data_IF_865188203947
#
_entry.id   IF_865188203947
#
_cell.length_a   1.000
_cell.length_b   1.000
_cell.length_c   1.000
_cell.angle_alpha   90.00
_cell.angle_beta   90.00
_cell.angle_gamma   90.00
#
_symmetry.space_group_name_H-M   'P 1'
#
loop_
_entity.id
_entity.type
_entity.pdbx_description
1 polymer ?
#
# COMPACT_ATOMS: atom_id res chain seq x y z
N UNK A 1 19.51 3.65 18.45
CA UNK A 1 21.10 4.50 18.05
C UNK A 1 20.92 4.64 16.83
N UNK A 2 20.54 6.07 16.16
CA UNK A 2 20.02 6.02 15.39
C UNK A 2 20.41 7.45 14.35
N UNK A 3 20.76 8.45 15.19
CA UNK A 3 21.02 9.50 14.12
C UNK A 3 22.56 9.64 14.00
N UNK A 4 23.45 9.50 14.29
CA UNK A 4 24.72 9.23 13.76
C UNK A 4 25.30 8.52 13.00
N UNK A 5 24.60 7.41 12.89
CA UNK A 5 24.75 6.10 12.06
C UNK A 5 24.13 5.62 10.92
N UNK A 6 22.68 6.77 11.04
CA UNK A 6 22.18 6.63 9.73
C UNK A 6 22.88 8.15 8.99
N UNK A 7 23.18 9.29 9.20
CA UNK A 7 23.47 10.08 8.54
C UNK A 7 25.30 9.61 8.22
N UNK A 8 26.15 8.60 8.64
CA UNK A 8 27.23 8.17 8.19
C UNK A 8 26.73 6.95 6.83
N UNK A 9 25.29 6.52 7.13
CA UNK A 9 24.97 5.42 6.21
C UNK A 9 24.54 6.09 4.95
N UNK A 10 23.56 7.23 5.08
CA UNK A 10 23.20 8.15 3.90
C UNK A 10 24.61 8.47 3.33
N UNK A 11 25.45 9.32 3.36
CA UNK A 11 26.75 9.61 3.12
C UNK A 11 27.57 8.34 2.25
N UNK A 12 27.74 7.36 2.81
CA UNK A 12 28.28 6.50 2.22
C UNK A 12 27.53 6.17 0.95
N UNK A 13 26.31 5.66 1.34
CA UNK A 13 25.16 5.17 0.31
C UNK A 13 25.13 6.33 -1.16
N UNK A 14 25.27 7.47 -0.93
CA UNK A 14 25.25 8.68 -1.54
C UNK A 14 26.45 8.17 -2.74
N UNK A 15 27.48 8.24 -1.71
CA UNK A 15 28.60 8.22 -2.91
C UNK A 15 28.84 6.71 -3.64
N UNK A 16 27.90 5.55 -3.38
CA UNK A 16 27.55 4.31 -4.02
C UNK A 16 27.14 4.55 -5.33
N UNK A 17 25.61 5.81 -4.96
CA UNK A 17 24.77 5.60 -6.06
C UNK A 17 25.09 6.65 -6.94
N UNK A 18 25.94 7.61 -6.83
CA UNK A 18 26.60 8.65 -7.59
C UNK A 18 28.22 8.26 -8.58
N UNK A 19 28.66 7.06 -7.96
CA UNK A 19 29.49 6.39 -8.45
C UNK A 19 29.18 4.94 -9.86
N UNK A 20 28.71 4.29 -9.29
CA UNK A 20 28.13 3.55 -9.77
C UNK A 20 27.20 2.57 -9.44
N UNK A 21 25.81 2.74 -9.88
CA UNK A 21 24.64 1.95 -8.71
C UNK A 21 24.33 0.64 -9.13
N UNK A 22 24.39 -0.18 -8.01
CA UNK A 22 24.14 -1.72 -8.34
C UNK A 22 23.02 -2.38 -9.24
N UNK A 23 22.55 -2.45 -10.72
CA UNK A 23 21.96 -3.29 -11.35
C UNK A 23 20.79 -4.64 -11.07
N UNK A 24 21.21 -4.77 -10.30
CA UNK A 24 20.92 -6.53 -9.55
C UNK A 24 20.50 -6.41 -8.39
N UNK A 25 19.35 -7.43 -8.17
CA UNK A 25 19.08 -7.29 -6.36
C UNK A 25 20.23 -7.69 -5.41
N UNK A 26 21.06 -8.71 -5.81
CA UNK A 26 21.78 -9.30 -4.72
C UNK A 26 23.13 -8.03 -4.23
N UNK A 27 23.37 -7.40 -5.27
CA UNK A 27 24.12 -6.24 -5.59
C UNK A 27 23.85 -4.97 -4.52
N UNK A 28 22.25 -4.94 -4.72
CA UNK A 28 21.50 -3.86 -3.97
C UNK A 28 21.63 -4.32 -2.91
N UNK A 29 21.55 -5.36 -1.98
CA UNK A 29 21.21 -6.04 -0.71
C UNK A 29 22.90 -5.20 0.27
N UNK A 30 23.90 -5.86 -0.62
CA UNK A 30 25.21 -6.22 -0.04
C UNK A 30 25.53 -4.38 -0.08
N UNK A 31 25.27 -3.52 -1.20
CA UNK A 31 25.86 -2.08 -0.53
C UNK A 31 24.76 -1.34 -0.22
N UNK A 32 23.72 -1.59 -0.02
CA UNK A 32 22.32 -0.84 0.51
C UNK A 32 21.57 -1.49 1.67
N UNK A 33 21.13 -2.67 1.50
CA UNK A 33 20.37 -2.75 2.40
C UNK A 33 20.44 -3.93 3.67
N UNK A 34 21.93 -4.43 3.30
CA UNK A 34 22.16 -5.33 4.44
C UNK A 34 22.73 -4.39 5.48
N UNK A 35 23.27 -2.93 4.87
CA UNK A 35 24.22 -2.09 6.18
C UNK A 35 23.07 -1.22 6.90
N UNK A 36 22.10 -0.85 6.19
CA UNK A 36 20.87 0.02 6.32
C UNK A 36 20.20 -0.71 7.48
N UNK A 37 20.03 -2.16 7.29
CA UNK A 37 19.29 -2.90 8.49
C UNK A 37 20.51 -3.42 9.90
N UNK A 38 21.74 -3.34 9.38
CA UNK A 38 22.53 -3.69 9.88
C UNK A 38 22.45 -2.00 10.99
N UNK A 39 22.28 -0.84 10.71
CA UNK A 39 22.11 0.56 11.22
C UNK A 39 20.75 0.53 12.29
N UNK A 40 20.23 -0.25 11.55
CA UNK A 40 18.47 -0.19 12.78
C UNK A 40 18.87 -1.63 13.66
N UNK A 41 19.63 -2.17 13.76
CA UNK A 41 20.24 -3.62 14.57
C UNK A 41 19.92 -4.71 14.41
N UNK A 42 19.80 -5.20 12.89
CA UNK A 42 19.13 -6.12 12.44
C UNK A 42 20.55 -6.94 11.56
N UNK A 43 20.61 -8.00 11.75
CA UNK A 43 21.55 -8.53 11.77
C UNK A 43 21.13 -9.82 10.69
N UNK A 44 21.98 -9.94 9.47
CA UNK A 44 21.25 -10.29 8.49
C UNK A 44 22.09 -11.67 8.05
N UNK A 45 23.12 -11.80 9.20
CA UNK A 45 23.38 -13.41 9.21
C UNK A 45 23.40 -14.39 10.54
N UNK A 46 22.12 -13.24 11.36
CA UNK A 46 22.03 -14.02 12.55
C UNK A 46 20.96 -15.09 12.10
N UNK A 47 20.97 -16.70 13.35
CA UNK A 47 19.63 -17.28 12.79
C UNK A 47 18.40 -16.73 12.79
N UNK A 48 18.36 -15.59 13.30
CA UNK A 48 16.91 -14.71 13.55
C UNK A 48 16.34 -14.10 12.38
N UNK A 49 17.07 -14.67 11.07
CA UNK A 49 17.13 -14.01 9.99
C UNK A 49 17.11 -15.28 8.66
N UNK A 50 15.63 -15.11 7.99
CA UNK A 50 15.63 -16.20 7.35
C UNK A 50 15.68 -15.26 5.72
N UNK A 51 16.78 -15.14 4.78
CA UNK A 51 16.70 -14.91 3.89
C UNK A 51 16.04 -15.98 2.42
N UNK A 52 15.71 -15.01 1.31
CA UNK A 52 14.77 -15.43 -0.03
C UNK A 52 14.21 -16.52 0.23
N UNK A 53 12.63 -16.15 0.99
CA UNK A 53 11.59 -16.97 1.56
C UNK A 53 10.22 -15.67 0.50
N UNK A 54 9.45 -16.69 0.69
CA UNK A 54 8.26 -16.45 0.39
C UNK A 54 6.95 -16.62 1.61
N UNK A 55 6.02 -15.72 1.48
CA UNK A 55 5.14 -15.78 2.69
C UNK A 55 3.78 -14.73 1.44
N UNK A 56 2.99 -15.84 1.51
CA UNK A 56 1.15 -15.94 0.86
C UNK A 56 1.85 -15.04 -0.82
N UNK A 57 2.58 -15.62 -1.47
CA UNK A 57 3.43 -15.56 -2.73
C UNK A 57 4.12 -14.33 -2.64
N UNK A 58 4.11 -13.89 -2.30
CA UNK A 58 5.47 -12.55 -1.94
C UNK A 58 6.34 -13.02 -1.57
N UNK A 59 7.81 -13.26 -2.25
CA UNK A 59 9.22 -13.10 -2.48
C UNK A 59 9.90 -11.96 -1.76
N UNK A 60 10.32 -12.44 -1.05
CA UNK A 60 10.96 -11.75 0.23
C UNK A 60 12.99 -11.93 0.60
N UNK A 61 13.40 -10.69 0.20
CA UNK A 61 14.68 -10.63 0.44
C UNK A 61 15.18 -11.59 1.92
N UNK A 62 14.08 -10.72 3.14
CA UNK A 62 14.45 -11.35 4.38
C UNK A 62 13.16 -10.52 4.72
N UNK A 63 13.14 -12.15 5.47
CA UNK A 63 12.25 -12.00 7.21
C UNK A 63 12.94 -11.98 8.41
N UNK A 64 12.95 -10.89 9.37
CA UNK A 64 13.77 -11.07 10.67
C UNK A 64 12.43 -11.52 11.99
N UNK A 65 13.40 -12.15 12.71
CA UNK A 65 12.57 -12.26 14.08
C UNK A 65 13.29 -11.60 15.21
N UNK A 66 12.72 -11.30 16.34
CA UNK A 66 13.13 -11.12 17.96
C UNK A 66 12.64 -12.15 18.79
N UNK A 67 13.42 -12.80 19.51
CA UNK A 67 13.05 -13.99 20.13
C UNK A 67 11.94 -15.31 19.83
N UNK A 68 12.80 -15.67 18.79
CA UNK A 68 12.09 -16.56 17.44
C UNK A 68 10.53 -16.27 16.84
N UNK A 69 10.18 -14.94 17.34
CA UNK A 69 8.84 -14.06 16.74
C UNK A 69 8.91 -13.28 15.30
N UNK A 70 8.57 -13.92 14.10
CA UNK A 70 8.66 -13.15 13.12
C UNK A 70 8.37 -11.54 13.22
N UNK A 71 9.25 -10.71 12.59
CA UNK A 71 9.12 -9.39 13.19
C UNK A 71 9.20 -8.21 11.83
N UNK A 72 9.73 -8.29 11.19
CA UNK A 72 9.88 -7.58 9.85
C UNK A 72 10.07 -8.10 8.69
N UNK A 73 9.11 -8.12 7.73
CA UNK A 73 9.77 -8.30 6.23
C UNK A 73 9.92 -6.92 5.56
N UNK A 74 11.28 -7.58 4.81
CA UNK A 74 12.22 -7.00 4.20
C UNK A 74 12.10 -7.45 2.28
N UNK A 75 11.47 -6.10 1.65
CA UNK A 75 11.61 -6.52 -0.01
C UNK A 75 12.63 -5.64 -0.38
N UNK A 76 13.27 -6.16 -1.46
CA UNK A 76 14.52 -5.27 -2.34
C UNK A 76 14.15 -5.33 -3.60
N UNK A 77 14.20 -4.31 -4.53
CA UNK A 77 14.37 -3.75 -5.48
C UNK A 77 16.17 -3.45 -6.73
N UNK A 78 16.68 -3.68 -7.66
CA UNK A 78 17.54 -3.65 -8.44
C UNK A 78 17.69 -1.97 -8.05
N UNK A 79 19.00 -1.17 -7.69
CA UNK A 79 19.19 0.14 -6.93
C UNK A 79 18.74 0.76 -8.78
N UNK A 80 18.66 0.21 -9.99
CA UNK A 80 18.54 1.05 -11.09
C UNK A 80 17.21 1.05 -11.36
N UNK A 81 15.97 0.56 -10.80
CA UNK A 81 14.63 0.36 -10.76
C UNK A 81 14.01 1.35 -9.79
N UNK A 82 13.21 1.46 -9.95
CA UNK A 82 11.84 2.14 -9.60
C UNK A 82 11.02 0.80 -8.20
N UNK A 83 10.53 1.29 -7.40
CA UNK A 83 9.76 0.62 -6.29
C UNK A 83 8.44 0.23 -7.49
N UNK A 84 8.03 -0.82 -7.29
CA UNK A 84 7.26 -1.56 -7.92
C UNK A 84 5.52 -1.06 -6.97
N UNK A 85 4.81 -0.90 -7.28
CA UNK A 85 2.87 -0.48 -6.92
C UNK A 85 2.96 -2.35 -6.47
N UNK A 86 2.88 -3.16 -7.41
CA UNK A 86 2.33 -4.78 -7.59
C UNK A 86 2.93 -4.97 -6.64
N UNK A 87 3.99 -5.07 -6.40
CA UNK A 87 4.89 -6.12 -5.80
C UNK A 87 4.79 -5.33 -3.90
N UNK A 88 4.58 -3.89 -3.62
CA UNK A 88 3.90 -3.20 -2.81
C UNK A 88 2.96 -3.48 -2.12
N UNK A 89 1.79 -3.82 -3.15
CA UNK A 89 0.52 -4.22 -2.64
C UNK A 89 0.65 -6.16 -2.22
N UNK A 90 1.54 -6.97 -2.94
CA UNK A 90 1.67 -8.46 -2.60
C UNK A 90 2.81 -8.00 -1.27
N UNK A 91 3.45 -7.05 -0.65
CA UNK A 91 3.84 -6.83 0.61
C UNK A 91 2.81 -6.53 1.12
N UNK A 92 1.79 -5.88 1.37
CA UNK A 92 0.77 -5.61 2.39
C UNK A 92 -0.30 -6.88 2.15
N UNK A 93 -0.44 -7.70 1.43
CA UNK A 93 -1.34 -8.79 1.72
C UNK A 93 -0.50 -9.87 2.47
N UNK A 94 0.78 -9.61 2.45
CA UNK A 94 1.79 -10.71 2.85
C UNK A 94 1.97 -10.32 4.47
N UNK A 95 1.68 -8.83 4.42
CA UNK A 95 1.64 -8.24 6.08
C UNK A 95 0.49 -8.84 6.75
N UNK A 96 -0.86 -8.44 6.32
CA UNK A 96 -2.39 -9.17 6.43
C UNK A 96 -2.08 -10.56 6.81
N UNK A 97 -1.96 -10.87 6.09
CA UNK A 97 -1.97 -12.70 5.80
C UNK A 97 -1.41 -13.20 7.09
N UNK A 98 -0.06 -12.87 7.53
CA UNK A 98 1.25 -13.23 8.32
C UNK A 98 1.41 -12.73 9.49
N UNK A 99 0.02 -11.25 9.42
CA UNK A 99 0.03 -10.59 11.11
C UNK A 99 1.00 -10.19 11.40
N UNK A 100 2.47 -9.97 10.60
CA UNK A 100 3.58 -9.10 11.02
C UNK A 100 3.73 -7.81 10.31
N UNK A 101 3.59 -6.57 11.56
CA UNK A 101 2.94 -5.46 11.32
C UNK A 101 4.10 -4.69 11.22
N UNK A 102 5.19 -5.01 10.50
CA UNK A 102 6.18 -4.09 10.15
C UNK A 102 7.03 -4.81 8.46
N UNK A 103 6.69 -3.58 7.97
CA UNK A 103 7.21 -4.13 6.24
C UNK A 103 8.71 -2.69 5.67
N UNK A 104 9.61 -3.61 5.32
CA UNK A 104 10.32 -2.27 4.36
C UNK A 104 10.43 -3.05 2.83
N UNK A 105 10.54 -1.64 2.09
CA UNK A 105 10.33 -2.23 0.49
C UNK A 105 11.59 -1.27 0.05
N UNK A 106 12.65 -1.04 -0.40
CA UNK A 106 13.72 -0.51 -1.02
C UNK A 106 14.26 -1.04 -1.97
N UNK A 107 15.15 -0.05 -2.83
CA UNK A 107 16.07 -0.31 -3.69
C UNK A 107 17.57 0.11 -3.56
N UNK A 108 17.75 0.51 -2.31
CA UNK A 108 18.67 1.34 -1.30
C UNK A 108 18.19 3.21 -1.44
N UNK A 109 17.61 3.73 -3.00
CA UNK A 109 17.54 4.66 -2.95
C UNK A 109 16.32 5.62 -2.72
N UNK A 110 14.98 4.68 -3.05
CA UNK A 110 13.74 5.47 -2.26
C UNK A 110 13.65 3.73 -0.86
N UNK A 111 12.72 3.89 0.01
CA UNK A 111 12.52 3.73 0.78
C UNK A 111 10.65 3.74 1.37
N UNK A 112 10.09 2.55 1.13
CA UNK A 112 8.64 2.72 1.61
C UNK A 112 8.99 1.51 3.32
N UNK A 113 8.30 2.76 4.01
CA UNK A 113 8.13 1.85 5.70
C UNK A 113 6.60 1.70 5.75
N UNK A 114 6.54 0.07 6.51
CA UNK A 114 4.91 0.18 6.40
C UNK A 114 4.51 -0.41 7.59
N UNK A 115 3.81 0.00 8.49
CA UNK A 115 3.41 -0.36 9.89
C UNK A 115 2.34 -0.16 10.14
N UNK A 116 1.46 -1.56 10.59
CA UNK A 116 0.40 -1.69 10.98
C UNK A 116 0.08 -1.06 12.52
N UNK A 117 -1.06 -0.29 12.41
CA UNK A 117 -1.49 0.26 13.41
C UNK A 117 -2.51 -0.74 14.36
N UNK A 118 -2.05 -0.32 16.19
CA UNK A 118 -2.82 -1.24 16.78
C UNK A 118 -4.28 -0.53 16.82
N UNK A 119 -4.81 0.18 16.46
CA UNK A 119 -6.36 0.48 16.56
C UNK A 119 -7.15 0.19 15.42
N UNK A 120 -6.60 -1.36 14.72
CA UNK A 120 -7.99 -2.12 14.19
C UNK A 120 -7.58 -2.49 13.00
N UNK A 121 -8.22 -3.83 12.38
CA UNK A 121 -7.49 -4.36 11.16
C UNK A 121 -8.02 -3.64 10.33
N UNK A 122 -6.60 -3.45 8.99
CA UNK A 122 -6.40 -2.86 8.35
C UNK A 122 -5.86 -1.43 7.79
N UNK A 123 -5.76 -0.55 9.04
CA UNK A 123 -4.78 0.87 8.93
C UNK A 123 -3.42 0.52 9.38
N UNK A 124 -2.44 0.94 8.26
CA UNK A 124 -1.35 0.81 7.96
C UNK A 124 -0.89 2.39 7.52
N UNK A 125 -0.08 2.64 8.72
CA UNK A 125 0.82 3.72 8.58
C UNK A 125 2.00 3.70 7.29
N UNK A 126 2.18 5.12 6.60
CA UNK A 126 2.92 4.37 5.27
C UNK A 126 3.76 6.09 5.28
N UNK A 127 5.38 5.47 5.12
CA UNK A 127 6.27 6.54 5.22
C UNK A 127 7.48 6.37 4.17
N UNK A 128 7.15 7.04 2.87
CA UNK A 128 7.59 6.76 1.49
C UNK A 128 8.96 7.93 1.93
N UNK A 129 10.37 7.73 1.34
CA UNK A 129 10.81 8.57 1.37
C UNK A 129 12.55 8.30 0.39
N UNK A 130 13.24 9.24 0.11
CA UNK A 130 14.19 8.86 -0.80
C UNK A 130 15.49 9.19 0.74
N UNK A 131 16.86 8.32 0.01
CA UNK A 131 18.11 8.32 0.93
C UNK A 131 18.54 9.33 1.96
N UNK A 132 18.33 10.57 1.19
CA UNK A 132 18.86 11.77 1.26
C UNK A 132 17.77 12.44 2.43
N UNK A 133 16.27 11.77 2.47
CA UNK A 133 15.02 12.63 3.64
C UNK A 133 15.13 11.30 4.64
N UNK A 134 16.11 9.99 4.62
CA UNK A 134 16.29 9.35 5.83
C UNK A 134 16.45 10.02 7.26
N UNK A 135 16.74 10.99 7.19
CA UNK A 135 17.71 11.93 8.34
C UNK A 135 16.46 12.63 8.79
N UNK A 136 15.80 13.20 7.97
CA UNK A 136 14.89 14.22 8.30
C UNK A 136 13.65 13.09 8.99
N UNK A 137 13.38 11.89 8.49
CA UNK A 137 12.41 10.88 9.16
C UNK A 137 12.99 10.28 10.12
N UNK A 138 14.09 10.56 11.07
CA UNK A 138 14.68 9.58 12.32
C UNK A 138 13.61 9.46 12.97
N UNK A 139 12.65 9.89 14.01
CA UNK A 139 11.77 9.44 14.76
C UNK A 139 10.97 8.46 14.15
N UNK A 140 10.81 8.76 12.93
CA UNK A 140 9.40 7.15 12.39
C UNK A 140 10.75 6.06 11.71
N UNK A 141 11.61 6.15 11.47
CA UNK A 141 12.63 5.06 11.38
C UNK A 141 12.83 4.55 12.79
N UNK A 142 12.96 4.82 13.92
CA UNK A 142 13.08 4.68 15.05
C UNK A 142 12.09 3.29 15.25
N UNK A 143 10.95 3.15 14.81
CA UNK A 143 9.95 2.11 15.02
C UNK A 143 10.14 1.00 14.07
N UNK A 144 11.41 0.86 13.35
CA UNK A 144 11.44 0.05 12.49
C UNK A 144 12.68 -0.92 13.45
N UNK A 145 13.52 -0.08 13.96
CA UNK A 145 14.73 -0.80 14.97
C UNK A 145 14.76 -2.12 15.70
N UNK A 146 15.32 -3.16 15.39
CA UNK A 146 15.52 -4.45 16.24
C UNK A 146 14.75 -3.98 17.82
N UNK A 147 15.41 -3.00 18.43
CA UNK A 147 14.97 -2.59 19.98
C UNK A 147 13.44 -2.03 20.16
N UNK A 148 13.13 -1.38 18.98
CA UNK A 148 11.76 -0.88 18.95
C UNK A 148 10.45 -1.87 18.75
N UNK A 149 10.71 -2.70 17.96
CA UNK A 149 9.91 -3.79 17.28
C UNK A 149 9.85 -5.13 18.48
N UNK A 150 10.92 -5.18 19.05
CA UNK A 150 10.85 -6.47 20.37
C UNK A 150 10.33 -5.53 20.83
N UNK A 151 10.25 -4.66 21.75
CA UNK A 151 9.27 -4.40 23.24
C UNK A 151 7.89 -4.55 22.64
N UNK A 152 7.42 -4.10 21.69
CA UNK A 152 6.03 -4.32 20.79
C UNK A 152 5.78 -5.97 21.29
N UNK A 153 6.36 -6.84 20.92
CA UNK A 153 6.28 -8.42 20.96
C UNK A 153 5.97 -8.68 21.85
N UNK A 154 4.96 -9.74 22.26
CA UNK A 154 4.97 -10.50 23.20
C UNK A 154 4.57 -12.12 22.69
N UNK A 155 5.98 -12.58 23.00
CA UNK A 155 6.52 -14.51 22.18
C UNK A 155 5.39 -15.32 22.77
N UNK A 156 4.68 -14.69 24.02
CA UNK A 156 3.52 -16.27 24.28
C UNK A 156 2.08 -15.45 23.75
N UNK A 157 2.32 -14.22 22.81
CA UNK A 157 0.71 -13.70 22.69
C UNK A 157 0.49 -15.06 21.37
N UNK A 158 -1.24 -15.45 21.08
CA UNK A 158 -1.22 -16.31 19.92
C UNK A 158 -1.05 -15.36 18.71
N UNK A 159 -0.64 -14.06 18.46
CA UNK A 159 -0.27 -13.81 17.58
C UNK A 159 0.69 -13.88 17.57
N UNK A 160 1.87 -14.27 17.83
CA UNK A 160 3.50 -14.76 18.04
C UNK A 160 3.44 -15.89 16.96
N UNK A 161 2.00 -16.89 17.38
CA UNK A 161 1.87 -17.77 17.49
C UNK A 161 1.37 -17.98 15.33
N UNK A 162 0.68 -17.23 15.60
CA UNK A 162 0.11 -17.11 14.40
C UNK A 162 1.49 -16.60 13.14
N UNK A 163 2.09 -15.69 13.73
CA UNK A 163 2.91 -15.18 12.52
C UNK A 163 4.46 -16.67 12.11
N UNK A 164 4.88 -17.28 12.93
CA UNK A 164 5.37 -18.14 12.82
C UNK A 164 4.28 -19.29 12.25
N UNK A 165 3.41 -19.33 11.96
CA UNK A 165 2.63 -20.53 11.22
C UNK A 165 2.46 -19.96 9.95
N UNK A 166 2.35 -19.29 10.06
CA UNK A 166 2.50 -18.15 8.63
C UNK A 166 3.46 -18.28 7.80
N UNK A 167 4.26 -18.31 8.00
CA UNK A 167 5.88 -18.79 7.36
C UNK A 167 5.98 -20.25 7.05
N UNK A 168 6.17 -20.66 8.11
CA UNK A 168 6.20 -22.06 8.06
C UNK A 168 4.45 -22.94 7.24
N UNK A 169 3.97 -21.99 6.99
CA UNK A 169 2.69 -22.96 6.44
C UNK A 169 3.35 -23.93 5.01
N UNK A 170 4.33 -23.71 4.07
CA UNK A 170 3.98 -24.30 2.95
C UNK A 170 5.37 -25.47 3.64
N UNK A 171 5.89 -25.31 4.34
CA UNK A 171 6.87 -27.08 5.59
C UNK A 171 5.76 -27.62 6.10
N UNK A 172 5.22 -26.87 7.04
CA UNK A 172 3.90 -27.86 7.54
C UNK A 172 2.88 -28.46 7.04
N UNK A 173 2.30 -28.02 5.82
CA UNK A 173 1.34 -28.53 4.62
C UNK A 173 2.14 -29.66 4.02
N UNK A 174 3.23 -29.50 3.72
CA UNK A 174 4.16 -30.42 3.04
C UNK A 174 4.63 -31.88 4.51
N UNK A 175 4.80 -31.57 5.31
CA UNK A 175 4.97 -32.68 6.34
C UNK A 175 3.95 -33.49 7.06
N UNK A 176 2.57 -32.44 6.88
CA UNK A 176 1.45 -32.93 6.95
C UNK A 176 0.80 -34.05 6.25
N UNK A 177 0.99 -33.51 4.67
CA UNK A 177 0.77 -34.13 3.96
C UNK A 177 1.33 -35.76 3.75
N UNK A 178 2.65 -35.50 3.92
CA UNK A 178 3.67 -36.66 3.73
C UNK A 178 3.60 -38.02 5.25
N UNK A 179 3.18 -36.92 6.18
CA UNK A 179 2.94 -37.88 7.17
C UNK A 179 1.63 -38.75 7.31
N UNK A 180 0.55 -38.03 6.37
CA UNK A 180 -0.84 -38.71 6.19
C UNK A 180 -0.79 -39.85 5.34
N UNK A 181 0.10 -39.54 4.10
CA UNK A 181 0.13 -40.31 2.97
C UNK A 181 1.37 -41.92 3.35
N UNK A 182 1.82 -41.40 4.10
CA UNK A 182 2.76 -42.42 4.90
C UNK A 182 2.16 -43.71 5.80
N UNK A 183 1.03 -43.11 6.41
CA UNK A 183 0.06 -43.44 7.17
C UNK A 183 -0.99 -43.77 6.47
N UNK A 184 -1.48 -43.74 5.10
CA UNK A 184 -2.60 -44.36 4.53
C UNK A 184 -2.23 -45.59 3.65
N UNK A 185 -1.31 -45.07 3.29
CA UNK A 185 -0.20 -46.22 1.98
C UNK A 185 -1.01 -45.58 0.71
N UNK A 186 -1.49 -44.31 0.61
CA UNK A 186 -2.09 -44.22 -1.18
C UNK A 186 -1.81 -42.89 -1.39
N UNK A 187 -0.74 -43.08 -2.15
CA UNK A 187 -0.27 -41.69 -2.85
C UNK A 187 -0.87 -41.08 -3.88
N UNK A 188 -2.09 -41.81 -4.67
CA UNK A 188 -3.25 -41.03 -4.99
C UNK A 188 -3.93 -40.46 -4.27
N UNK A 189 -4.24 -40.32 -3.58
CA UNK A 189 -4.92 -39.15 -3.17
C UNK A 189 -4.12 -38.05 -2.14
N UNK A 190 -2.72 -38.00 -2.58
CA UNK A 190 -1.41 -36.88 -1.99
C UNK A 190 -2.36 -35.57 -2.41
N UNK A 191 -2.84 -35.03 -3.61
CA UNK A 191 -3.54 -33.52 -3.91
C UNK A 191 -4.64 -33.56 -3.29
N UNK A 192 -5.15 -34.02 -2.61
CA UNK A 192 -6.58 -33.95 -2.15
C UNK A 192 -6.27 -33.71 -0.57
N UNK A 193 -5.31 -34.68 -0.29
CA UNK A 193 -4.43 -34.66 1.21
C UNK A 193 -3.81 -32.83 1.94
N UNK A 194 -3.62 -32.67 0.45
CA UNK A 194 -3.15 -31.55 -0.11
C UNK A 194 -3.76 -29.96 0.60
N UNK A 195 -4.54 -30.37 -0.18
CA UNK A 195 -5.25 -29.06 -0.28
C UNK A 195 -6.49 -29.15 1.12
N UNK A 196 -6.58 -30.11 1.38
CA UNK A 196 -7.31 -30.25 2.89
C UNK A 196 -6.89 -30.09 4.10
N UNK A 197 -5.31 -30.18 3.85
CA UNK A 197 -4.03 -29.62 4.52
C UNK A 197 -3.97 -28.42 4.92
N UNK A 198 -3.42 -27.98 3.74
CA UNK A 198 -3.48 -26.18 3.53
C UNK A 198 -4.90 -25.64 3.72
N UNK A 199 -5.86 -25.51 4.14
CA UNK A 199 -7.55 -25.66 4.22
C UNK A 199 -7.15 -25.36 5.78
N UNK A 200 -6.87 -26.64 6.68
CA UNK A 200 -6.63 -26.96 7.63
C UNK A 200 -5.80 -25.40 8.61
N UNK A 201 -4.85 -26.13 8.23
CA UNK A 201 -3.45 -25.12 8.27
C UNK A 201 -4.33 -23.29 8.11
N UNK A 202 -4.55 -22.80 6.97
CA UNK A 202 -5.48 -21.45 6.90
C UNK A 202 -6.62 -21.35 8.20
N UNK A 203 -7.29 -22.49 8.52
CA UNK A 203 -8.21 -21.98 9.78
C UNK A 203 -7.51 -22.06 10.98
N UNK A 204 -6.36 -22.57 11.40
CA UNK A 204 -5.38 -22.40 12.31
C UNK A 204 -5.09 -21.07 12.64
N UNK A 205 -4.54 -20.30 11.30
CA UNK A 205 -3.81 -19.27 11.24
C UNK A 205 -5.24 -18.11 11.61
N UNK A 206 -6.22 -18.20 11.18
CA UNK A 206 -6.99 -17.39 10.88
C UNK A 206 -7.73 -17.39 12.67
N UNK A 207 -7.64 -18.49 13.42
CA UNK A 207 -8.01 -19.00 14.76
C UNK A 207 -7.03 -18.14 15.38
N UNK A 208 -5.68 -18.48 15.21
CA UNK A 208 -4.86 -17.51 16.16
C UNK A 208 -4.31 -15.96 16.21
N UNK A 209 -4.94 -15.37 14.66
CA UNK A 209 -4.83 -14.28 14.47
C UNK A 209 -5.58 -13.06 15.23
N UNK A 210 -7.05 -13.93 15.39
CA UNK A 210 -8.13 -12.88 15.76
C UNK A 210 -8.08 -13.31 17.42
N UNK A 211 -7.51 -12.26 17.34
CA UNK A 211 -7.83 -11.85 19.21
C UNK A 211 -9.40 -11.24 20.05
N UNK A 212 -9.93 -10.83 19.02
CA UNK A 212 -11.38 -10.53 19.26
C UNK A 212 -12.16 -11.66 19.46
N UNK A 213 -12.58 -12.27 20.02
CA UNK A 213 -13.68 -12.87 20.03
C UNK A 213 -15.15 -12.91 19.04
N UNK A 214 -14.74 -12.79 18.47
CA UNK A 214 -16.10 -12.05 17.05
C UNK A 214 -15.66 -13.11 15.94
N UNK A 215 -17.02 -14.28 15.58
CA UNK A 215 -17.11 -14.96 14.65
C UNK A 215 -17.28 -13.94 13.75
N UNK A 216 -16.07 -14.82 12.31
CA UNK A 216 -16.09 -14.21 11.05
C UNK A 216 -17.15 -14.87 10.24
N UNK A 217 -18.09 -14.38 9.77
CA UNK A 217 -18.85 -15.36 8.45
C UNK A 217 -17.79 -15.35 7.31
N UNK A 218 -18.50 -17.36 7.55
CA UNK A 218 -17.23 -18.40 5.99
C UNK A 218 -17.16 -17.31 4.75
N UNK A 219 -17.34 -16.62 4.64
CA UNK A 219 -16.90 -16.17 3.23
C UNK A 219 -16.07 -14.84 3.08
N UNK A 220 -14.63 -15.17 2.92
CA UNK A 220 -13.49 -14.34 2.40
C UNK A 220 -13.95 -13.99 0.92
N UNK A 221 -14.69 -12.64 0.69
CA UNK A 221 -14.84 -12.45 -0.88
C UNK A 221 -13.57 -11.48 -0.56
N UNK A 222 -12.75 -11.15 -2.00
CA UNK A 222 -11.94 -10.30 -2.19
C UNK A 222 -11.70 -9.44 -1.89
N UNK A 223 -10.30 -9.19 -0.70
CA UNK A 223 -10.29 -7.67 -0.42
C UNK A 223 -9.55 -6.88 -1.50
N UNK A 224 -9.56 -6.42 -2.50
CA UNK A 224 -8.72 -5.87 -3.90
C UNK A 224 -9.78 -4.45 -3.77
N UNK A 225 -8.94 -3.60 -3.80
CA UNK A 225 -8.38 -2.51 -3.80
C UNK A 225 -8.69 -0.85 -3.09
N UNK A 226 -8.04 -1.09 -2.33
CA UNK A 226 -7.34 0.43 -1.21
C UNK A 226 -5.81 0.00 -1.11
N UNK A 227 -5.02 0.79 -2.71
CA UNK A 227 -3.38 0.97 -2.67
C UNK A 227 -3.73 2.19 -3.68
N UNK A 228 -3.64 3.38 -3.63
CA UNK A 228 -2.75 4.04 -4.59
C UNK A 228 -1.43 4.27 -4.36
N UNK A 229 -0.68 3.75 -4.58
CA UNK A 229 0.86 3.92 -4.24
C UNK A 229 1.53 5.22 -5.11
N UNK A 230 1.46 6.62 -4.88
CA UNK A 230 2.35 7.84 -5.55
C UNK A 230 3.63 7.62 -5.26
N UNK A 231 4.09 7.29 -5.88
CA UNK A 231 6.00 7.64 -6.38
C UNK A 231 6.02 9.04 -7.22
N UNK A 232 6.81 9.87 -6.27
CA UNK A 232 6.63 10.84 -6.88
C UNK A 232 8.26 10.76 -7.83
N UNK A 233 7.90 10.80 -9.01
CA UNK A 233 9.05 11.00 -10.42
C UNK A 233 9.45 12.30 -10.27
N UNK A 234 10.61 12.24 -9.79
CA UNK A 234 11.56 13.45 -9.62
C UNK A 234 12.02 13.32 -10.75
N UNK A 235 11.46 14.52 -12.09
CA UNK A 235 11.84 14.72 -13.48
C UNK A 235 13.40 15.38 -13.33
N UNK A 236 14.40 14.06 -13.91
CA UNK A 236 15.29 14.96 -14.60
C UNK A 236 15.35 14.85 -15.63
N UNK A 237 15.75 15.70 -16.75
CA UNK A 237 15.77 15.90 -17.80
C UNK A 237 17.10 15.57 -18.80
N UNK A 238 16.30 14.73 -19.29
CA UNK A 238 17.25 14.27 -20.88
C UNK A 238 16.91 14.65 -22.15
N UNK A 239 16.76 15.79 -22.41
CA UNK A 239 16.88 16.12 -23.70
C UNK A 239 17.91 15.56 -24.84
N UNK A 240 17.30 15.50 -26.11
CA UNK A 240 17.96 15.15 -27.46
C UNK A 240 17.73 13.81 -27.56
N UNK A 241 17.15 13.09 -29.09
CA UNK A 241 17.53 12.30 -30.15
C UNK A 241 16.42 12.17 -30.86
N UNK A 242 16.40 12.77 -31.83
CA UNK A 242 15.25 13.16 -32.83
C UNK A 242 15.75 11.78 -33.82
N UNK A 243 14.44 11.18 -34.18
CA UNK A 243 14.52 10.56 -35.67
C UNK A 243 13.19 9.35 -35.53
N UNK A 244 12.34 9.51 -36.03
CA UNK A 244 12.09 9.45 -37.00
C UNK A 244 11.83 8.62 -38.39
N UNK A 245 10.47 7.97 -38.64
CA UNK A 245 10.27 7.12 -39.48
C UNK A 245 8.81 6.06 -38.98
N UNK A 246 8.20 6.58 -39.95
CA UNK A 246 6.56 6.28 -40.22
C UNK A 246 6.60 4.89 -40.40
N UNK A 247 5.24 4.52 -39.77
CA UNK A 247 4.72 3.16 -40.56
C UNK A 247 3.12 3.51 -40.82
N UNK A 248 2.90 3.55 -42.41
CA UNK A 248 1.84 2.90 -43.47
C UNK A 248 2.33 1.24 -43.09
N UNK A 249 1.46 0.58 -43.21
CA UNK A 249 -0.10 0.11 -43.89
C UNK A 249 0.00 -1.24 -44.57
N UNK A 250 -1.23 -1.77 -44.50
CA UNK A 250 -1.81 -3.21 -44.46
C UNK A 250 -0.99 -4.42 -45.04
N UNK A 251 -1.48 -5.29 -44.82
CA UNK A 251 -1.45 -6.59 -45.99
C UNK A 251 -1.31 -7.92 -45.67
N UNK A 252 -2.37 -8.73 -45.33
CA UNK A 252 -2.79 -9.84 -45.67
C UNK A 252 -1.95 -11.47 -45.60
N UNK A 253 -1.79 -12.45 -45.17
CA UNK A 253 -1.98 -13.67 -45.63
C UNK A 253 -1.20 -14.86 -45.47
N UNK A 254 -2.08 -15.60 -45.41
CA UNK A 254 -1.89 -17.17 -45.61
C UNK A 254 -0.56 -17.84 -45.12
N UNK A 255 -0.58 -19.20 -44.35
CA UNK A 255 -0.99 -20.18 -44.40
C UNK A 255 0.01 -21.36 -45.06
N UNK A 256 0.62 -21.82 -43.75
CA UNK A 256 0.65 -23.76 -43.94
C UNK A 256 1.87 -24.00 -43.32
N UNK A 257 1.68 -24.93 -42.86
CA UNK A 257 1.93 -26.23 -42.06
C UNK A 257 3.68 -26.73 -42.37
N UNK A 258 4.45 -27.11 -41.24
CA UNK A 258 5.15 -28.22 -41.50
C UNK A 258 5.71 -28.03 -39.97
N UNK A 259 5.03 -29.42 -39.02
CA UNK A 259 5.94 -30.25 -38.57
C UNK A 259 6.34 -31.45 -39.22
N UNK A 260 7.01 -32.26 -38.89
CA UNK A 260 7.27 -32.81 -37.41
C UNK A 260 9.46 -32.99 -37.40
N UNK A 261 8.98 -33.86 -36.17
CA UNK A 261 9.90 -34.74 -35.59
C UNK A 261 11.33 -34.61 -35.28
N UNK A 262 12.12 -34.91 -34.42
CA UNK A 262 12.20 -35.43 -33.37
C UNK A 262 13.68 -36.05 -33.18
N UNK A 263 13.63 -36.28 -32.09
CA UNK A 263 14.70 -36.79 -31.09
C UNK A 263 16.10 -36.95 -30.89
N UNK A 264 17.05 -37.04 -30.08
CA UNK A 264 18.15 -37.82 -29.36
C UNK A 264 19.44 -37.23 -29.46
N UNK A 265 19.37 -37.15 -27.68
CA UNK A 265 20.74 -38.09 -27.42
C UNK A 265 22.00 -37.47 -27.38
N UNK A 266 22.70 -37.36 -26.21
CA UNK A 266 24.40 -37.23 -25.85
C UNK A 266 24.93 -35.98 -25.34
N UNK A 267 25.11 -36.16 -24.31
CA UNK A 267 26.07 -35.79 -23.62
C UNK A 267 27.49 -36.90 -23.99
N UNK A 268 28.87 -36.47 -22.76
CA UNK A 268 29.68 -34.94 -22.63
C UNK A 268 30.42 -35.09 -23.45
N UNK A 269 31.18 -34.30 -22.94
CA UNK A 269 32.70 -33.66 -22.65
C UNK A 269 33.13 -33.57 -21.21
N UNK A 270 34.12 -33.88 -20.76
CA UNK A 270 34.98 -33.89 -19.52
C UNK A 270 36.48 -33.23 -20.00
N UNK A 271 37.24 -32.49 -19.95
CA UNK A 271 38.68 -32.36 -19.59
C UNK A 271 39.32 -30.99 -19.32
N UNK A 272 39.48 -30.30 -18.34
CA UNK A 272 40.62 -30.61 -17.17
C UNK A 272 42.27 -29.89 -17.99
N UNK A 273 42.81 -29.51 -16.95
CA UNK A 273 44.53 -28.86 -17.11
C UNK A 273 44.11 -26.98 -17.13
N UNK A 274 44.68 -26.28 -16.57
CA UNK A 274 45.86 -26.08 -16.09
C UNK A 274 46.11 -24.43 -15.00
N UNK A 275 46.13 -24.98 -13.30
CA UNK A 275 47.18 -24.15 -12.24
C UNK A 275 48.04 -23.64 -12.67
N UNK A 276 48.69 -22.47 -13.07
CA UNK A 276 50.16 -22.21 -12.78
C UNK A 276 49.95 -20.83 -12.20
N UNK A 277 51.05 -20.71 -11.33
CA UNK A 277 50.94 -20.42 -10.42
C UNK A 277 52.40 -19.14 -10.59
N UNK A 278 52.86 -18.14 -9.46
CA UNK A 278 52.88 -16.98 -9.51
C UNK A 278 54.38 -16.55 -9.68
N UNK A 279 54.78 -14.96 -9.99
CA UNK A 279 55.65 -14.53 -9.53
C UNK A 279 55.65 -12.65 -9.44
N UNK A 280 56.86 -12.31 -8.81
CA UNK A 280 57.58 -11.14 -8.26
C UNK A 280 56.48 -10.00 -8.79
N UNK A 281 56.74 -8.83 -8.08
CA UNK A 281 57.68 -8.05 -7.50
C UNK A 281 57.88 -6.62 -7.71
N UNK A 282 57.99 -5.36 -7.45
CA UNK A 282 58.90 -4.76 -7.27
C UNK A 282 58.15 -2.90 -6.95
N UNK A 283 59.34 -2.50 -5.82
CA UNK A 283 58.59 -1.39 -5.23
C UNK A 283 58.85 -0.19 -6.26
N UNK A 284 58.27 1.49 -5.84
CA UNK A 284 58.71 2.28 -5.79
C UNK A 284 58.10 3.69 -4.70
N UNK A 285 58.98 4.05 -3.92
CA UNK A 285 59.29 5.48 -3.63
C UNK A 285 58.70 6.55 -4.20
N UNK A 286 58.55 7.84 -3.63
CA UNK A 286 58.96 8.90 -4.09
C UNK A 286 57.65 10.38 -3.66
N UNK A 287 57.82 11.42 -2.62
CA UNK A 287 57.18 11.77 -2.39
C UNK A 287 57.35 13.64 -3.22
N UNK A 288 56.69 13.93 -3.65
CA UNK A 288 56.48 15.88 -3.31
C UNK A 288 55.10 16.00 -3.85
N UNK A 289 54.62 17.58 -2.94
CA UNK A 289 54.96 18.83 -2.85
C UNK A 289 54.81 19.94 -3.61
N UNK A 290 53.49 20.84 -2.47
CA UNK A 290 52.80 21.39 -3.65
C UNK A 290 51.79 22.90 -2.77
N UNK A 291 52.00 23.06 -2.00
CA UNK A 291 51.89 24.58 -1.59
C UNK A 291 51.42 25.50 -2.96
N UNK A 292 50.46 26.52 -2.31
CA UNK A 292 49.50 27.40 -3.48
C UNK A 292 48.52 27.66 -2.58
N UNK A 293 49.01 29.06 -1.76
CA UNK A 293 47.75 29.77 -1.54
C UNK A 293 46.96 30.81 -2.66
N UNK A 294 45.49 31.39 -3.22
CA UNK A 294 45.39 32.76 -3.39
C UNK A 294 43.70 32.54 -2.74
N UNK A 295 43.60 32.96 -1.89
CA UNK A 295 43.07 34.88 -2.04
C UNK A 295 42.37 35.24 -3.24
N UNK A 296 40.98 35.39 -2.88
CA UNK A 296 40.29 36.42 -3.04
C UNK A 296 38.73 36.62 -2.56
N UNK A 297 38.56 37.35 -1.87
CA UNK A 297 37.26 37.77 -1.19
C UNK A 297 36.67 38.75 -2.13
N UNK A 298 35.62 39.14 -2.80
CA UNK A 298 34.83 39.77 -2.76
C UNK A 298 33.04 40.04 -2.23
N UNK A 299 33.17 40.71 -1.22
CA UNK A 299 30.96 40.68 -1.07
C UNK A 299 31.20 42.17 -2.25
N UNK A 300 30.17 42.13 -2.82
CA UNK A 300 29.54 43.50 -2.84
C UNK A 300 27.66 43.36 -2.37
N UNK A 301 27.71 44.67 -1.30
CA UNK A 301 26.34 44.70 -0.28
C UNK A 301 25.61 46.10 -1.58
N UNK A 302 24.31 45.39 -1.25
CA UNK A 302 23.32 46.89 -1.07
C UNK A 302 22.06 46.34 -2.16
N UNK A 303 20.91 46.57 -1.54
CA UNK A 303 19.58 47.66 -1.09
C UNK A 303 19.09 47.41 -2.79
N UNK A 304 17.49 47.30 -2.76
CA UNK A 304 16.59 48.37 -2.59
C UNK A 304 15.33 47.91 -3.68
N UNK A 305 14.29 48.07 -3.15
CA UNK A 305 12.83 48.48 -3.24
C UNK A 305 12.31 47.87 -4.60
N UNK A 306 10.90 47.46 -4.18
CA UNK A 306 9.47 47.51 -4.54
C UNK A 306 8.93 46.76 -6.09
N UNK A 307 7.94 46.87 -6.33
CA UNK A 307 7.23 46.82 -7.40
C UNK A 307 6.80 45.37 -7.85
N UNK A 308 5.42 44.46 -7.84
CA UNK A 308 4.43 44.96 -7.89
C UNK A 308 4.42 45.16 -9.45
N UNK A 309 4.07 44.40 -10.59
CA UNK A 309 2.75 43.79 -11.44
C UNK A 309 2.80 43.06 -12.49
N UNK A 310 2.20 42.42 -12.65
CA UNK A 310 1.73 41.92 -13.94
C UNK A 310 2.25 41.00 -14.61
N UNK A 311 1.35 39.33 -14.17
CA UNK A 311 1.77 38.55 -15.73
C UNK A 311 0.47 38.10 -16.09
N UNK A 312 0.34 38.75 -16.72
CA UNK A 312 -1.02 37.94 -18.17
C UNK A 312 -0.36 38.59 -19.29
N UNK A 313 -0.02 37.65 -20.42
CA UNK A 313 -0.25 36.95 -21.66
C UNK A 313 -0.30 35.56 -22.18
N UNK A 314 -0.61 34.36 -22.65
CA UNK A 314 -1.56 34.91 -23.70
C UNK A 314 -2.22 33.33 -23.89
N UNK A 315 -3.38 32.80 -23.81
CA UNK A 315 -4.71 33.05 -24.50
C UNK A 315 -4.43 31.92 -25.79
N UNK A 316 -5.08 30.27 -25.41
CA UNK A 316 -6.09 29.94 -26.57
C UNK A 316 -7.69 29.85 -26.63
N UNK A 317 -7.65 30.71 -27.32
CA UNK A 317 -9.60 30.52 -27.23
C UNK A 317 -9.72 29.25 -27.86
N UNK A 318 -10.64 28.85 -27.42
CA UNK A 318 -11.88 28.11 -27.60
C UNK A 318 -12.94 28.53 -27.09
N UNK A 319 -14.47 28.05 -28.12
CA UNK A 319 -15.48 28.79 -27.88
C UNK A 319 -16.02 28.79 -26.45
N UNK A 320 -16.75 29.46 -25.89
CA UNK A 320 -18.08 29.43 -25.21
C UNK A 320 -18.73 27.94 -25.01
N UNK A 321 -18.21 27.48 -23.95
CA UNK A 321 -18.48 26.68 -22.54
C UNK A 321 -18.59 27.55 -21.25
N UNK A 322 -19.93 28.00 -20.97
CA UNK A 322 -20.14 28.35 -19.50
C UNK A 322 -19.46 27.26 -18.69
N UNK A 323 -18.44 26.95 -18.27
CA UNK A 323 -17.84 26.15 -17.27
C UNK A 323 -18.97 26.13 -15.75
N UNK A 324 -19.73 25.25 -16.00
CA UNK A 324 -20.31 24.72 -15.03
C UNK A 324 -19.28 24.72 -13.93
N UNK A 325 -19.30 25.08 -12.44
CA UNK A 325 -18.23 24.62 -11.36
C UNK A 325 -18.51 23.18 -10.90
N UNK A 326 -17.54 22.69 -10.73
CA UNK A 326 -18.28 21.25 -10.34
C UNK A 326 -18.12 20.93 -9.11
N UNK A 327 -19.17 19.71 -8.58
CA UNK A 327 -19.54 19.17 -7.39
C UNK A 327 -18.61 18.67 -7.00
N UNK A 328 -18.06 19.75 -5.73
CA UNK A 328 -16.85 18.88 -5.17
C UNK A 328 -16.97 18.71 -3.74
N UNK A 329 -16.85 17.72 -3.66
CA UNK A 329 -16.61 17.25 -1.62
C UNK A 329 -15.49 16.80 -1.19
N UNK A 330 -15.44 17.31 -0.53
CA UNK A 330 -13.73 16.93 0.15
C UNK A 330 -13.81 16.65 1.63
N UNK A 331 -13.13 15.40 1.82
CA UNK A 331 -12.94 14.41 3.35
C UNK A 331 -12.41 15.00 4.51
N UNK A 332 -12.79 15.03 5.35
CA UNK A 332 -11.65 15.54 6.58
C UNK A 332 -11.97 14.27 7.75
N UNK A 333 -10.60 14.06 8.50
CA UNK A 333 -11.11 13.36 9.28
C UNK A 333 -10.48 14.31 10.79
N UNK A 334 -10.16 13.85 12.33
CA UNK A 334 -9.23 14.42 12.96
C UNK A 334 -7.69 15.30 12.60
N UNK A 335 -7.37 14.53 11.80
CA UNK A 335 -5.62 15.02 11.41
C UNK A 335 -5.61 15.97 10.21
N UNK A 336 -7.05 15.98 9.49
CA UNK A 336 -6.82 17.13 8.33
C UNK A 336 -7.46 16.54 7.44
N UNK A 337 -7.59 17.46 6.02
CA UNK A 337 -7.93 16.84 4.80
C UNK A 337 -7.33 15.20 4.51
N UNK A 338 -7.85 14.15 3.85
CA UNK A 338 -7.84 12.81 3.33
C UNK A 338 -8.34 12.60 1.74
N UNK A 339 -9.04 13.32 1.40
CA UNK A 339 -8.93 13.33 -0.33
C UNK A 339 -10.33 14.09 -0.26
N UNK A 340 -10.59 14.52 -1.92
CA UNK A 340 -11.33 15.20 -3.04
C UNK A 340 -11.53 14.05 -3.54
N UNK A 341 -13.63 14.60 -4.03
CA UNK A 341 -14.05 14.06 -5.29
C UNK A 341 -14.90 15.03 -5.93
N UNK A 342 -14.58 15.11 -7.23
CA UNK A 342 -15.57 16.04 -8.01
C UNK A 342 -16.21 15.27 -9.28
N UNK A 343 -17.22 16.47 -9.66
CA UNK A 343 -17.57 15.49 -10.75
C UNK A 343 -18.76 16.72 -11.70
N UNK A 344 -19.14 16.71 -12.51
CA UNK A 344 -19.77 17.83 -13.16
C UNK A 344 -21.49 17.79 -13.07
N UNK A 345 -21.66 16.84 -12.31
CA UNK A 345 -23.07 16.55 -11.88
C UNK A 345 -23.58 16.45 -10.19
N UNK A 346 -24.23 16.55 -9.79
CA UNK A 346 -24.04 16.10 -8.10
C UNK A 346 -24.75 14.85 -7.99
N UNK A 347 -25.45 13.90 -8.72
CA UNK A 347 -26.05 12.58 -8.18
C UNK A 347 -24.23 11.79 -8.82
N UNK A 348 -23.57 11.95 -9.41
CA UNK A 348 -22.14 11.59 -10.02
C UNK A 348 -21.19 11.53 -9.41
N UNK A 349 -21.46 12.93 -8.22
CA UNK A 349 -20.27 13.05 -7.50
C UNK A 349 -20.52 12.60 -5.76
N UNK A 350 -22.47 12.28 -5.90
CA UNK A 350 -22.56 11.27 -4.77
C UNK A 350 -22.37 9.56 -4.88
N UNK A 351 -22.67 9.15 -6.18
CA UNK A 351 -22.06 7.98 -6.25
C UNK A 351 -20.46 7.86 -5.97
N UNK A 352 -19.53 8.84 -6.33
CA UNK A 352 -18.25 8.77 -6.56
C UNK A 352 -17.68 8.98 -5.17
N UNK A 353 -18.79 9.82 -4.33
CA UNK A 353 -18.26 10.15 -2.96
C UNK A 353 -18.63 8.73 -1.87
N UNK A 354 -19.63 8.36 -2.51
CA UNK A 354 -20.11 6.77 -1.81
C UNK A 354 -19.32 5.58 -2.05
N UNK A 355 -18.58 5.66 -3.17
CA UNK A 355 -17.67 4.90 -3.36
C UNK A 355 -16.33 4.67 -2.94
N UNK A 356 -15.55 6.18 -2.64
CA UNK A 356 -14.80 6.86 -1.68
C UNK A 356 -14.65 6.36 -0.28
N UNK A 357 -16.14 6.23 0.25
CA UNK A 357 -16.06 6.14 1.77
C UNK A 357 -16.45 4.64 1.53
N UNK A 358 -16.72 3.52 1.01
CA UNK A 358 -16.66 2.36 0.92
C UNK A 358 -14.92 1.87 1.34
N UNK A 359 -14.03 2.80 0.49
CA UNK A 359 -12.90 2.12 0.23
C UNK A 359 -11.85 2.78 1.47
N UNK A 360 -12.90 3.74 1.97
CA UNK A 360 -12.14 4.63 3.51
C UNK A 360 -12.46 4.10 4.59
N UNK A 361 -13.41 3.52 4.59
CA UNK A 361 -14.10 2.76 6.25
C UNK A 361 -15.38 3.18 6.06
N UNK A 362 -16.37 3.12 5.78
CA UNK A 362 -18.36 2.80 5.59
C UNK A 362 -18.34 1.30 5.66
N UNK A 363 -17.21 0.59 6.54
CA UNK A 363 -17.54 -0.98 6.16
C UNK A 363 -18.20 -1.38 7.48
N UNK A 364 -19.66 -2.29 7.19
CA UNK A 364 -20.00 -2.81 8.74
C UNK A 364 -21.48 -1.96 8.70
N UNK A 365 -21.82 -1.30 7.56
CA UNK A 365 -23.17 -0.32 7.13
C UNK A 365 -24.25 -1.76 6.88
N UNK A 366 -25.59 -1.57 8.23
CA UNK A 366 -25.97 -2.45 7.95
C UNK A 366 -27.30 -1.95 6.79
N UNK A 367 -27.47 -3.14 5.75
CA UNK A 367 -28.33 -2.61 4.46
C UNK A 367 -29.68 -3.21 5.20
N UNK A 368 -30.99 -2.83 5.03
CA UNK A 368 -31.04 -1.25 4.52
C UNK A 368 -30.89 -0.61 5.46
N UNK A 369 -29.65 0.84 4.83
CA UNK A 369 -29.62 1.64 5.88
C UNK A 369 -30.54 2.98 5.30
N UNK A 370 -30.69 3.92 6.39
CA UNK A 370 -31.49 5.27 5.88
C UNK A 370 -30.52 6.14 7.17
N UNK A 371 -30.32 7.47 7.00
CA UNK A 371 -29.81 8.30 7.81
C UNK A 371 -30.88 8.78 8.86
N UNK A 372 -31.81 8.27 8.76
CA UNK A 372 -32.77 8.33 10.34
C UNK A 372 -32.18 7.37 11.16
N UNK A 373 -31.41 6.80 10.99
CA UNK A 373 -30.93 5.92 12.06
C UNK A 373 -29.25 6.27 12.87
N UNK A 374 -28.91 7.12 11.97
CA UNK A 374 -27.47 8.06 12.87
C UNK A 374 -28.25 8.79 13.67
N UNK A 375 -29.19 9.44 14.00
CA UNK A 375 -29.84 10.33 14.93
C UNK A 375 -30.39 9.55 16.20
N UNK A 376 -30.69 8.17 16.05
CA UNK A 376 -31.24 7.67 16.54
C UNK A 376 -30.14 6.79 18.78
N UNK A 377 -29.37 6.77 17.46
CA UNK A 377 -28.67 6.20 18.30
C UNK A 377 -28.04 6.98 19.55
N UNK A 378 -27.78 8.51 19.28
CA UNK A 378 -27.35 8.99 20.71
C UNK A 378 -28.32 10.28 21.35
N UNK A 379 -29.90 9.08 21.35
CA UNK A 379 -30.66 9.96 22.08
C UNK A 379 -31.11 9.17 23.60
N UNK A 380 -29.94 8.31 24.39
CA UNK A 380 -30.17 7.67 25.24
C UNK A 380 -29.79 8.70 26.05
N UNK A 381 -30.59 8.81 27.19
CA UNK A 381 -29.94 9.62 28.76
C UNK A 381 -30.14 11.13 28.92
N UNK A 382 -31.45 11.68 28.43
CA UNK A 382 -31.87 12.45 29.53
C UNK A 382 -33.64 12.41 29.94
N UNK A 383 -33.59 11.40 31.18
CA UNK A 383 -35.10 11.27 31.65
C UNK A 383 -35.18 12.79 32.63
N UNK A 384 -36.09 13.83 31.99
CA UNK A 384 -36.78 14.15 33.00
C UNK A 384 -37.97 15.11 32.59
N UNK A 385 -39.23 14.31 33.18
CA UNK A 385 -40.26 14.32 33.32
C UNK A 385 -41.04 16.31 33.40
N UNK A 386 -41.72 16.35 32.06
CA UNK A 386 -43.16 16.56 32.78
C UNK A 386 -44.39 16.75 31.50
N UNK A 387 -45.29 16.03 31.85
CA UNK A 387 -46.55 16.94 31.67
C UNK A 387 -46.92 17.54 30.30
N UNK A 388 -47.71 16.71 29.55
CA UNK A 388 -49.07 16.53 29.04
C UNK A 388 -49.63 17.98 28.53
N UNK A 389 -49.48 17.66 26.88
CA UNK A 389 -50.61 18.74 26.25
C UNK A 389 -50.99 17.50 24.92
N UNK A 390 -52.68 17.47 25.01
CA UNK A 390 -52.70 15.90 23.80
C UNK A 390 -52.81 17.58 22.37
N UNK A 391 -51.81 17.27 22.07
CA UNK A 391 -51.77 17.87 20.79
C UNK A 391 -52.23 16.77 19.44
N UNK A 392 -52.84 16.98 19.21
CA UNK A 392 -53.17 16.59 17.49
C UNK A 392 -52.04 16.27 16.74
N UNK A 393 -51.62 14.63 16.48
CA UNK A 393 -50.85 14.01 15.66
C UNK A 393 -51.38 13.74 14.22
N UNK A 394 -50.64 14.24 13.61
CA UNK A 394 -50.58 14.64 12.23
C UNK A 394 -48.98 14.20 12.01
N UNK A 395 -48.18 14.35 12.58
CA UNK A 395 -46.54 13.83 12.38
C UNK A 395 -46.54 13.25 11.61
N UNK A 396 -47.13 12.77 10.05
CA UNK A 396 -46.06 12.08 8.97
C UNK A 396 -44.89 12.51 9.14
N UNK A 397 -44.05 11.46 10.12
CA UNK A 397 -42.54 11.33 9.84
C UNK A 397 -42.62 11.26 8.11
N UNK A 398 -41.08 11.85 7.93
CA UNK A 398 -40.67 11.73 6.23
C UNK A 398 -41.18 10.62 6.18
N UNK A 399 -41.16 10.21 5.16
CA UNK A 399 -40.66 7.97 4.94
C UNK A 399 -39.05 7.90 5.05
N UNK A 400 -38.72 7.40 5.97
CA UNK A 400 -37.36 7.18 6.21
C UNK A 400 -36.57 6.20 4.89
N UNK A 401 -36.28 7.67 4.32
CA UNK A 401 -35.46 7.28 2.59
C UNK A 401 -34.72 6.36 2.60
N UNK A 402 -34.53 4.77 2.67
CA UNK A 402 -33.41 3.90 2.22
C UNK A 402 -32.45 4.02 1.17
N UNK A 403 -31.11 4.95 1.57
CA UNK A 403 -29.91 5.61 0.39
C UNK A 403 -29.56 4.13 -0.33
N UNK A 404 -29.16 2.76 0.85
CA UNK A 404 -28.18 1.80 0.30
C UNK A 404 -29.14 1.07 0.51
N UNK A 405 -28.83 0.14 -0.26
CA UNK A 405 -29.41 -1.24 -0.06
C UNK A 405 -28.78 -2.49 -0.45
N UNK A 406 -28.90 -3.97 -0.39
CA UNK A 406 -28.52 -5.10 -1.10
C UNK A 406 -29.22 -5.29 -2.55
N UNK A 407 -30.45 -4.98 -2.77
CA UNK A 407 -31.47 -5.01 -3.59
C UNK A 407 -31.67 -3.49 -4.08
N UNK A 408 -32.30 -3.57 -5.29
CA UNK A 408 -32.91 -2.44 -5.91
C UNK A 408 -34.43 -1.75 -5.29
N UNK A 409 -34.04 -1.66 -4.10
CA UNK A 409 -35.57 -1.83 -3.44
C UNK A 409 -35.50 -1.30 -1.80
N UNK A 410 -36.30 -0.08 -1.65
CA UNK A 410 -36.53 0.36 -0.32
C UNK A 410 -36.43 -0.89 1.06
N UNK A 411 -36.37 -0.36 2.49
CA UNK A 411 -36.72 -0.92 3.84
C UNK A 411 -38.31 -1.36 3.91
N UNK A 412 -39.07 -0.91 3.15
CA UNK A 412 -40.39 -1.35 2.86
C UNK A 412 -40.53 -1.94 1.86
N UNK A 413 -39.86 -2.43 0.74
CA UNK A 413 -40.29 -2.93 -0.39
C UNK A 413 -40.40 -2.54 -1.22
N UNK A 414 -40.54 -1.17 -1.79
CA UNK A 414 -40.78 -0.16 -2.48
C UNK A 414 -39.83 -0.31 -3.66
N UNK A 415 -39.70 -0.23 -4.84
CA UNK A 415 -38.39 -0.03 -5.73
C UNK A 415 -37.74 1.67 -5.30
N UNK A 416 -36.77 1.47 -5.52
CA UNK A 416 -35.88 2.94 -5.34
C UNK A 416 -35.81 3.54 -6.45
N UNK A 417 -36.19 4.73 -6.62
CA UNK A 417 -36.70 5.78 -7.70
C UNK A 417 -35.71 5.75 -8.81
N UNK A 418 -34.46 6.08 -8.62
CA UNK A 418 -33.29 5.78 -9.54
C UNK A 418 -32.25 5.03 -8.40
N UNK A 419 -32.08 3.62 -8.59
CA UNK A 419 -30.88 3.05 -8.00
C UNK A 419 -29.75 2.98 -8.74
N UNK A 420 -28.60 3.37 -8.55
CA UNK A 420 -27.24 2.86 -9.18
C UNK A 420 -26.28 2.00 -8.49
N UNK A 421 -25.96 0.78 -8.91
CA UNK A 421 -25.27 -0.30 -8.20
C UNK A 421 -23.89 0.38 -8.05
N UNK A 422 -23.43 0.11 -6.96
CA UNK A 422 -22.01 0.46 -6.85
C UNK A 422 -21.16 -0.32 -7.09
N UNK A 423 -19.92 -0.34 -7.04
CA UNK A 423 -18.42 -1.51 -7.33
C UNK A 423 -18.60 -2.96 -5.92
N UNK A 424 -19.28 -2.58 -4.96
CA UNK A 424 -19.00 -3.88 -3.91
C UNK A 424 -20.63 -4.54 -4.45
N UNK A 425 -21.66 -4.49 -5.35
CA UNK A 425 -22.47 -4.76 -5.19
C UNK A 425 -24.11 -4.36 -4.66
N UNK A 426 -23.67 -2.81 -3.98
CA UNK A 426 -24.94 -2.38 -3.03
C UNK A 426 -25.57 -1.67 -4.31
N UNK A 427 -27.04 -1.13 -4.16
CA UNK A 427 -27.73 -0.34 -4.66
C UNK A 427 -28.04 1.08 -3.70
N UNK A 428 -27.27 2.32 -4.53
CA UNK A 428 -27.60 4.17 -4.07
C UNK A 428 -28.47 4.31 -4.54
N UNK A 429 -29.81 4.42 -4.44
CA UNK A 429 -30.14 5.83 -4.20
C UNK A 429 -29.83 7.46 -4.86
N UNK A 430 -30.01 7.45 -6.07
CA UNK A 430 -29.26 8.73 -6.37
C UNK A 430 -31.08 10.00 -7.25
N UNK A 431 -31.89 9.46 -7.01
CA UNK A 431 -33.32 10.26 -7.15
C UNK A 431 -33.08 11.83 -6.08
N UNK A 432 -33.42 12.60 -6.18
CA UNK A 432 -33.25 14.06 -5.52
C UNK A 432 -33.16 15.08 -6.17
N UNK A 433 -33.31 16.18 -5.29
CA UNK A 433 -32.73 17.16 -5.93
C UNK A 433 -30.98 17.57 -5.74
N UNK A 434 -30.42 18.59 -5.48
CA UNK A 434 -29.04 19.30 -5.10
C UNK A 434 -28.96 18.68 -3.46
N UNK A 435 -29.69 19.22 -3.23
CA UNK A 435 -30.16 19.47 -1.53
C UNK A 435 -30.03 18.24 -0.55
N UNK A 436 -31.07 17.12 -1.47
CA UNK A 436 -30.98 15.88 -1.07
C UNK A 436 -29.18 15.04 -1.67
N UNK A 437 -29.06 15.59 -2.64
CA UNK A 437 -27.78 14.69 -2.69
C UNK A 437 -26.64 15.33 -1.89
N UNK A 438 -26.56 16.37 -1.34
CA UNK A 438 -25.53 17.14 -0.56
C UNK A 438 -25.71 16.07 1.11
N UNK A 439 -27.11 16.62 1.31
CA UNK A 439 -27.82 15.65 2.85
C UNK A 439 -27.19 14.02 2.66
N UNK A 440 -27.34 13.18 2.11
CA UNK A 440 -26.79 12.21 1.69
C UNK A 440 -25.71 12.26 1.98
N UNK A 441 -24.64 13.06 1.18
CA UNK A 441 -23.12 12.61 0.83
C UNK A 441 -22.62 12.80 2.62
N UNK A 442 -23.05 13.79 3.21
CA UNK A 442 -22.94 14.16 4.71
C UNK A 442 -23.40 13.06 5.54
N UNK A 443 -24.77 13.08 5.38
CA UNK A 443 -24.77 11.16 6.11
C UNK A 443 -24.02 10.18 6.14
N UNK A 444 -23.90 9.85 4.62
CA UNK A 444 -22.63 8.58 4.28
C UNK A 444 -21.58 9.01 5.10
N UNK A 445 -21.05 10.23 5.26
CA UNK A 445 -19.71 10.65 5.66
C UNK A 445 -19.40 10.64 6.94
N UNK A 446 -20.56 11.18 7.88
CA UNK A 446 -20.75 10.92 9.36
C UNK A 446 -21.06 9.69 9.53
N UNK A 447 -21.59 8.85 8.75
CA UNK A 447 -21.28 7.30 9.28
C UNK A 447 -20.02 6.61 9.41
N UNK A 448 -19.31 6.99 8.47
CA UNK A 448 -18.01 6.38 8.06
C UNK A 448 -16.73 7.71 9.01
N UNK A 449 -17.81 7.88 10.32
CA UNK A 449 -16.62 8.74 11.07
C UNK A 449 -15.93 9.88 10.75
N UNK A 450 -16.38 10.48 9.53
CA UNK A 450 -15.44 11.74 8.81
C UNK A 450 -16.35 12.82 8.87
N UNK A 451 -16.02 13.88 8.27
CA UNK A 451 -16.44 15.09 8.04
C UNK A 451 -16.30 15.63 6.22
N UNK A 452 -17.52 16.05 5.99
CA UNK A 452 -17.33 16.48 4.49
C UNK A 452 -17.29 17.75 4.86
N UNK A 453 -17.03 18.60 3.30
CA UNK A 453 -17.30 19.80 2.92
C UNK A 453 -17.64 19.94 1.44
N UNK A 454 -18.60 20.51 1.32
CA UNK A 454 -19.16 20.64 0.02
C UNK A 454 -19.48 21.87 -0.74
N UNK A 455 -17.96 21.81 -2.04
CA UNK A 455 -17.49 23.14 -2.27
C UNK A 455 -17.45 22.88 -4.16
N UNK A 456 -17.85 24.64 -4.75
CA UNK A 456 -18.29 24.49 -6.48
C UNK A 456 -19.80 24.60 -6.24
N UNK A 457 -20.14 23.45 -7.37
CA UNK A 457 -21.79 24.26 -7.38
C UNK A 457 -22.66 23.78 -6.75
N UNK A 458 -22.24 22.81 -5.61
CA UNK A 458 -23.18 22.28 -4.03
C UNK A 458 -23.78 23.78 -3.77
N UNK A 459 -23.25 25.46 -3.73
CA UNK A 459 -23.36 26.17 -3.02
C UNK A 459 -24.63 27.66 -3.86
N UNK A 460 -24.31 26.49 -5.61
CA UNK A 460 -25.43 28.01 -6.15
C UNK A 460 -26.50 27.94 -6.25
N UNK A 461 -27.06 28.03 -5.30
CA UNK A 461 -28.77 28.31 -4.92
C UNK A 461 -29.03 29.74 -4.63
#
# INVERSE_FOLDING_TARGET
MTGAALRTFVARSRSVVESAPPAVRPATRTWFVDPFLETLGWDVHADSCTAETTVDDTALEYVFAVDDVPALLVAVEPATETLETDRARSLLEAMTWSGIDRALYTNGRQFLFLAGTETGVGAIDRLVCSLDELVDHEESIEYFTRAAVGQRLDPTSRQAIARQFALERPQLVDEIVATLTDATGEAASAAALETATARFVDQLLVSFGSDDGLQLPADAGDVHEDVSLQFTESTADKTTGAGGATAEDEGEGRGSDTEPASASEAEPNTETESAVDPDEGVDQDGPVGGDGTHRTAETPTSEGATDADDSADSTVDTDDDAATDPYVVRFFNDRGSIGAIGHSQSHEALVQATEYLFERGLSGISVPWSPADVDSEQSVDTEHASSGVDGDSTNSSPPSTTILNDTPHAADGTPMAKPRQLSNGLYLETAGTLDVHGTRVEALTKRAGLRAMLTGAWNDE
#
